data_IF_586683375036
#
_entry.id   IF_586683375036
#
_cell.length_a   1.000
_cell.length_b   1.000
_cell.length_c   1.000
_cell.angle_alpha   90.00
_cell.angle_beta   90.00
_cell.angle_gamma   90.00
#
_symmetry.space_group_name_H-M   'P 1'
#
loop_
_entity.id
_entity.type
_entity.pdbx_description
1 polymer ?
#
# COMPACT_ATOMS: atom_id res chain seq x y z
N UNK A 1 15.75 13.42 -26.50
CA UNK A 1 16.40 13.14 -25.91
C UNK A 1 16.39 13.45 -24.35
N UNK A 2 16.46 12.73 -23.62
CA UNK A 2 16.21 12.74 -22.31
C UNK A 2 16.85 13.40 -21.27
N UNK A 3 17.21 14.21 -20.28
CA UNK A 3 18.11 14.57 -19.71
C UNK A 3 18.71 13.80 -18.51
N UNK A 4 19.38 13.49 -18.01
CA UNK A 4 20.21 12.91 -16.54
C UNK A 4 19.46 13.06 -15.57
N UNK A 5 18.71 14.24 -15.31
CA UNK A 5 17.64 14.24 -14.81
C UNK A 5 16.33 13.84 -14.50
N UNK A 6 15.84 13.34 -15.94
CA UNK A 6 14.92 12.97 -15.99
C UNK A 6 14.63 11.21 -15.72
N UNK A 7 15.74 10.62 -15.42
CA UNK A 7 16.07 9.33 -14.97
C UNK A 7 15.86 9.29 -13.41
N UNK A 8 15.29 8.15 -12.95
CA UNK A 8 15.19 7.97 -11.55
C UNK A 8 16.40 7.47 -11.23
N UNK A 9 16.64 7.60 -9.64
CA UNK A 9 18.17 6.72 -9.49
C UNK A 9 17.55 5.17 -9.15
N UNK A 10 18.33 4.06 -9.73
CA UNK A 10 18.22 2.74 -9.54
C UNK A 10 17.71 2.60 -8.50
N UNK A 11 17.80 2.71 -6.79
CA UNK A 11 17.69 3.04 -5.72
C UNK A 11 15.96 3.26 -5.51
N UNK A 12 15.98 3.99 -6.38
CA UNK A 12 13.96 4.58 -6.49
C UNK A 12 13.16 3.47 -7.10
N UNK A 13 13.97 2.74 -8.39
CA UNK A 13 13.00 2.05 -8.66
C UNK A 13 13.45 0.68 -8.56
N UNK A 14 13.90 0.35 -7.55
CA UNK A 14 14.63 -0.95 -6.73
C UNK A 14 13.38 -1.24 -6.28
N UNK A 15 12.85 -2.59 -7.00
CA UNK A 15 11.40 -3.30 -6.28
C UNK A 15 12.00 -3.92 -5.48
N UNK A 16 11.02 -3.53 -3.89
CA UNK A 16 11.50 -4.85 -2.89
C UNK A 16 10.93 -6.34 -2.72
N UNK A 17 11.49 -6.81 -2.30
CA UNK A 17 11.20 -8.49 -2.62
C UNK A 17 9.51 -8.74 -1.72
N UNK A 18 8.89 -9.43 -2.68
CA UNK A 18 8.22 -9.65 -1.71
C UNK A 18 8.08 -10.82 -0.34
N UNK A 19 7.37 -10.45 0.57
CA UNK A 19 7.73 -11.75 1.72
C UNK A 19 6.88 -13.09 1.11
N UNK A 20 7.27 -13.91 1.79
CA UNK A 20 6.53 -15.07 1.22
C UNK A 20 5.32 -15.40 1.88
N UNK A 21 4.23 -16.35 1.20
CA UNK A 21 2.46 -16.13 1.09
C UNK A 21 2.63 -16.53 2.32
N UNK A 22 3.21 -17.18 3.51
CA UNK A 22 2.98 -17.11 4.84
C UNK A 22 2.76 -16.15 5.46
N UNK A 23 3.65 -15.14 5.02
CA UNK A 23 3.68 -13.48 6.44
C UNK A 23 2.80 -12.97 5.18
N UNK A 24 2.63 -12.97 4.03
CA UNK A 24 1.58 -12.10 3.64
C UNK A 24 -0.19 -12.16 3.91
N UNK A 25 -0.76 -13.33 4.09
CA UNK A 25 -1.58 -14.30 4.48
C UNK A 25 -2.30 -13.40 5.92
N UNK A 26 -1.96 -12.68 6.88
CA UNK A 26 -2.12 -12.36 8.22
C UNK A 26 -2.70 -11.24 7.79
N UNK A 27 -1.84 -10.27 6.71
CA UNK A 27 -2.11 -8.67 6.57
C UNK A 27 -2.90 -8.57 5.89
N UNK A 28 -3.61 -9.44 4.68
CA UNK A 28 -4.84 -9.32 4.08
C UNK A 28 -6.11 -9.99 4.90
N UNK A 29 -5.64 -10.83 5.76
CA UNK A 29 -7.04 -11.40 6.47
C UNK A 29 -8.19 -10.59 6.71
N UNK A 30 -7.90 -9.26 6.99
CA UNK A 30 -8.67 -8.19 7.60
C UNK A 30 -8.99 -6.84 6.76
N UNK A 31 -8.64 -7.36 5.10
CA UNK A 31 -9.02 -6.27 4.02
C UNK A 31 -9.96 -5.54 4.45
N UNK A 32 -11.34 -6.32 4.14
CA UNK A 32 -12.68 -6.11 4.00
C UNK A 32 -12.88 -5.06 5.40
N UNK A 33 -12.53 -5.18 6.23
CA UNK A 33 -12.24 -4.91 7.50
C UNK A 33 -11.68 -3.48 7.54
N UNK A 34 -10.56 -3.29 7.32
CA UNK A 34 -9.96 -2.36 7.03
C UNK A 34 -10.36 -0.82 6.01
N UNK A 35 -10.92 -1.82 4.73
CA UNK A 35 -12.08 -1.48 3.70
C UNK A 35 -13.19 -0.11 4.47
N UNK A 36 -13.76 -1.20 5.40
CA UNK A 36 -15.00 -0.65 6.23
C UNK A 36 -14.79 0.55 7.04
N UNK A 37 -13.35 0.31 7.84
CA UNK A 37 -13.22 1.53 8.34
C UNK A 37 -12.27 2.50 7.97
N UNK A 38 -12.22 2.54 7.18
CA UNK A 38 -11.52 3.37 6.04
C UNK A 38 -12.63 4.79 5.82
N UNK A 39 -13.65 3.50 5.26
CA UNK A 39 -14.92 4.38 4.47
C UNK A 39 -15.62 5.25 5.71
N UNK A 40 -15.75 4.91 7.18
CA UNK A 40 -16.26 5.07 8.28
C UNK A 40 -15.31 6.49 8.33
N UNK A 41 -14.44 6.57 9.03
CA UNK A 41 -12.83 7.30 9.19
C UNK A 41 -13.40 8.63 7.90
N UNK A 42 -13.29 8.37 6.63
CA UNK A 42 -13.57 9.40 5.63
C UNK A 42 -14.86 10.11 6.06
N UNK A 43 -15.33 9.55 6.05
CA UNK A 43 -17.06 10.09 6.20
C UNK A 43 -17.28 10.98 7.33
N UNK A 44 -16.23 10.89 8.46
CA UNK A 44 -16.42 11.74 10.35
C UNK A 44 -15.51 12.81 9.06
N UNK A 45 -14.47 12.61 8.34
CA UNK A 45 -13.38 14.14 7.56
C UNK A 45 -14.07 14.49 7.10
N UNK A 46 -15.34 14.60 6.69
CA UNK A 46 -15.95 15.54 5.56
C UNK A 46 -15.16 15.64 3.95
N UNK A 47 -14.30 14.15 3.74
CA UNK A 47 -13.82 13.55 2.67
C UNK A 47 -14.54 12.34 2.41
N UNK A 48 -15.78 12.38 2.22
CA UNK A 48 -16.21 10.82 1.92
C UNK A 48 -15.97 9.98 0.66
N UNK A 49 -15.21 8.94 1.54
CA UNK A 49 -14.36 8.19 0.14
C UNK A 49 -15.48 7.35 -0.78
N UNK A 50 -15.25 7.24 -2.16
CA UNK A 50 -15.96 5.91 -2.74
C UNK A 50 -15.17 4.45 -2.50
N UNK A 51 -16.08 3.21 -2.30
CA UNK A 51 -15.66 2.03 -1.65
C UNK A 51 -14.32 1.91 -2.51
N UNK A 52 -13.71 1.78 -4.14
CA UNK A 52 -13.33 1.85 -4.59
C UNK A 52 -11.87 3.05 -4.19
N UNK A 53 -12.25 3.55 -3.98
CA UNK A 53 -11.11 4.41 -3.78
C UNK A 53 -10.64 3.80 -2.12
N UNK A 54 -11.48 3.83 -1.11
CA UNK A 54 -10.83 3.08 -0.09
C UNK A 54 -10.64 1.52 -0.27
N UNK A 55 -11.17 0.82 -1.38
CA UNK A 55 -9.80 -0.82 -1.86
C UNK A 55 -8.48 -0.47 -2.44
N UNK A 56 -8.39 0.88 -3.04
CA UNK A 56 -7.24 1.43 -3.07
C UNK A 56 -6.42 1.77 -2.33
N UNK A 57 -6.64 3.04 -1.27
CA UNK A 57 -5.82 3.14 -0.67
C UNK A 57 -5.28 1.70 0.45
N UNK A 58 -6.39 1.32 0.82
CA UNK A 58 -6.29 -0.28 1.99
C UNK A 58 -5.18 -0.99 1.14
N UNK A 59 -5.06 -0.97 -0.32
CA UNK A 59 -4.38 -1.76 -1.29
C UNK A 59 -2.68 -1.24 -1.02
N UNK A 60 -2.62 -0.11 -0.90
CA UNK A 60 -1.19 0.96 -1.11
C UNK A 60 -0.57 0.68 0.20
N UNK A 61 -1.70 1.00 1.49
CA UNK A 61 -1.26 0.55 3.02
C UNK A 61 -0.76 -0.82 2.91
N UNK A 62 -1.55 -1.68 2.49
CA UNK A 62 -0.69 -3.24 2.45
C UNK A 62 0.14 -3.36 2.03
N UNK A 63 0.31 -2.84 1.14
CA UNK A 63 1.58 -2.93 -0.05
C UNK A 63 2.88 -2.44 0.60
N UNK A 64 2.62 -1.37 1.18
CA UNK A 64 3.66 -1.00 2.15
C UNK A 64 4.02 -1.10 3.55
N UNK A 65 3.16 -2.28 4.01
CA UNK A 65 3.37 -2.67 5.16
C UNK A 65 3.76 -4.01 5.10
N UNK A 66 4.09 -4.98 3.87
CA UNK A 66 4.65 -5.84 3.49
C UNK A 66 6.10 -5.74 2.93
N UNK A 67 6.40 -4.68 2.06
CA UNK A 67 7.50 -3.90 2.24
C UNK A 67 8.44 -3.79 3.09
N UNK A 68 7.98 -3.43 4.12
CA UNK A 68 8.87 -3.12 5.69
C UNK A 68 8.97 -4.61 6.16
N UNK A 69 8.42 -5.43 5.81
CA UNK A 69 8.01 -6.72 6.41
C UNK A 69 9.57 -7.30 5.98
N UNK A 70 9.83 -7.29 4.81
CA UNK A 70 10.86 -7.90 3.65
C UNK A 70 12.19 -7.06 3.84
N UNK A 71 12.28 -5.39 4.03
CA UNK A 71 13.35 -5.04 4.39
C UNK A 71 13.67 -4.88 5.73
N UNK A 72 13.27 -6.28 6.38
CA UNK A 72 14.03 -6.20 7.65
C UNK A 72 15.42 -6.96 7.93
N UNK A 73 16.20 -6.43 7.88
CA UNK A 73 17.54 -6.21 8.61
C UNK A 73 17.35 -7.58 10.06
#
# INVERSE_FOLDING_TARGET
>A
MFKPREFYDPVEIMLGVMPAFERQTPVFTNFEQRVALMMTESAQSKNVLTIQQAHQLVWQDISEELLQVSSGR
#
